data_IF_185330630840
#
_entry.id   IF_185330630840
#
_cell.length_a   1.000
_cell.length_b   1.000
_cell.length_c   1.000
_cell.angle_alpha   90.00
_cell.angle_beta   90.00
_cell.angle_gamma   90.00
#
_symmetry.space_group_name_H-M   'P 1'
#
loop_
_entity.id
_entity.type
_entity.pdbx_description
1 polymer ?
#
# COMPACT_ATOMS: atom_id res chain seq x y z
N UNK A 1 -21.31 2.04 -0.57
CA UNK A 1 -22.90 1.75 -0.04
C UNK A 1 -23.38 2.87 -0.52
N UNK A 2 -24.54 2.40 -1.19
CA UNK A 2 -25.76 3.81 -1.40
C UNK A 2 -26.71 2.47 -0.76
N UNK A 3 -27.44 3.25 0.20
CA UNK A 3 -28.29 3.39 1.42
C UNK A 3 -29.59 3.28 0.36
N UNK A 4 -30.55 2.56 1.24
CA UNK A 4 -32.03 2.65 0.21
C UNK A 4 -33.12 4.46 0.56
N UNK A 5 -32.20 4.76 1.30
CA UNK A 5 -32.95 6.39 1.46
C UNK A 5 -31.51 7.38 0.40
N UNK A 6 -30.80 6.75 -0.26
CA UNK A 6 -30.25 7.62 -1.32
C UNK A 6 -28.85 7.88 -0.65
N UNK A 7 -28.66 7.96 0.81
CA UNK A 7 -27.34 8.49 1.39
C UNK A 7 -26.16 7.42 0.74
N UNK A 8 -25.06 7.87 0.37
CA UNK A 8 -23.82 6.98 0.12
C UNK A 8 -22.81 7.06 0.86
N UNK A 9 -22.79 6.12 1.49
CA UNK A 9 -21.49 6.09 2.23
C UNK A 9 -20.07 5.31 2.17
N UNK A 10 -18.99 6.22 1.76
CA UNK A 10 -18.05 5.55 1.22
C UNK A 10 -16.51 5.56 2.16
N UNK A 11 -16.13 4.01 2.37
CA UNK A 11 -15.32 3.77 3.07
C UNK A 11 -14.24 3.01 2.21
N UNK A 12 -12.76 3.60 2.58
CA UNK A 12 -11.58 2.83 1.98
C UNK A 12 -11.22 1.86 2.68
N UNK A 13 -11.03 0.95 2.58
CA UNK A 13 -10.28 -0.31 2.82
C UNK A 13 -9.34 -0.59 1.84
N UNK A 14 -8.59 -0.68 3.21
CA UNK A 14 -6.98 -0.69 2.42
C UNK A 14 -6.67 -2.24 2.41
N UNK A 15 -5.52 -2.60 1.74
CA UNK A 15 -5.44 -3.89 1.17
C UNK A 15 -4.27 -4.19 2.47
N UNK A 16 -4.51 -5.41 3.11
CA UNK A 16 -3.71 -5.91 4.24
C UNK A 16 -2.32 -6.23 4.14
N UNK A 17 -1.42 -5.56 3.77
CA UNK A 17 0.15 -6.35 2.71
C UNK A 17 0.50 -6.98 4.20
N UNK A 18 0.26 -8.62 4.11
CA UNK A 18 0.56 -9.28 4.94
C UNK A 18 2.39 -9.55 5.28
N UNK A 19 3.02 -9.80 5.89
CA UNK A 19 4.65 -9.86 5.70
C UNK A 19 4.82 -10.55 4.76
N UNK A 20 5.92 -9.94 3.82
CA UNK A 20 6.73 -10.84 2.64
C UNK A 20 7.43 -11.43 2.88
N UNK A 21 7.55 -12.77 3.80
CA UNK A 21 7.79 -13.99 4.21
C UNK A 21 8.13 -14.94 2.83
N UNK A 22 9.33 -15.60 2.72
CA UNK A 22 9.80 -16.13 1.73
C UNK A 22 9.91 -17.72 2.44
N UNK A 23 9.75 -18.66 1.90
CA UNK A 23 10.83 -20.06 2.85
C UNK A 23 12.03 -19.63 2.36
N UNK A 24 13.21 -20.41 3.37
CA UNK A 24 14.40 -20.53 3.16
C UNK A 24 15.17 -21.19 1.86
N UNK A 25 15.74 -20.82 1.01
CA UNK A 25 16.36 -20.52 -0.42
C UNK A 25 15.17 -20.36 -1.52
N UNK A 26 14.19 -19.67 -1.52
CA UNK A 26 12.91 -19.12 -2.19
C UNK A 26 13.12 -18.17 -2.46
N UNK A 27 13.64 -17.89 -3.73
CA UNK A 27 13.50 -16.76 -4.58
C UNK A 27 12.40 -16.34 -5.25
N UNK A 28 11.52 -14.83 -5.37
CA UNK A 28 10.48 -14.65 -6.04
C UNK A 28 10.87 -13.09 -6.78
N UNK A 29 11.12 -13.15 -8.10
CA UNK A 29 10.89 -11.98 -8.84
C UNK A 29 9.89 -11.68 -9.36
N UNK A 30 9.50 -10.27 -9.99
CA UNK A 30 8.79 -9.53 -10.43
C UNK A 30 9.83 -8.89 -11.55
N UNK A 31 8.50 -9.03 -12.71
CA UNK A 31 9.30 -7.43 -13.97
C UNK A 31 7.78 -7.15 -14.17
N UNK A 32 7.68 -6.17 -14.47
CA UNK A 32 6.90 -5.52 -15.49
C UNK A 32 7.02 -4.25 -16.19
N UNK A 33 6.99 -4.27 -17.52
CA UNK A 33 6.79 -2.90 -18.21
C UNK A 33 6.34 -2.37 -19.16
N UNK A 34 5.77 -1.13 -19.60
CA UNK A 34 4.28 -0.96 -20.19
C UNK A 34 3.62 0.24 -19.55
N UNK A 35 2.69 0.47 -20.42
CA UNK A 35 2.09 1.92 -20.19
C UNK A 35 1.42 2.19 -19.14
N UNK A 36 0.69 2.97 -18.04
CA UNK A 36 0.01 2.74 -17.27
C UNK A 36 -1.18 3.56 -17.81
N UNK A 37 -2.36 2.97 -17.19
CA UNK A 37 -3.45 3.21 -17.36
C UNK A 37 -4.67 3.52 -16.01
N UNK A 38 -4.12 4.73 -15.95
CA UNK A 38 -5.28 5.15 -14.27
C UNK A 38 -6.50 5.67 -15.44
N UNK A 39 -7.72 5.92 -14.60
CA UNK A 39 -8.66 6.07 -14.85
C UNK A 39 -8.86 7.55 -14.53
N UNK A 40 -9.15 8.36 -15.56
CA UNK A 40 -9.39 10.01 -15.27
C UNK A 40 -7.84 10.45 -15.38
N UNK A 41 -6.91 9.83 -16.11
CA UNK A 41 -5.55 10.38 -16.53
C UNK A 41 -6.02 10.20 -18.04
N UNK A 42 -5.34 12.04 -18.34
CA UNK A 42 -5.38 11.74 -19.56
C UNK A 42 -3.96 10.87 -20.78
N UNK A 43 -2.94 11.91 -19.58
CA UNK A 43 -2.00 11.32 -19.69
C UNK A 43 -1.44 10.54 -19.14
N UNK A 44 -0.95 9.26 -19.95
CA UNK A 44 -0.33 8.02 -19.15
C UNK A 44 0.90 8.13 -19.29
N UNK A 45 1.70 7.25 -18.17
CA UNK A 45 3.44 7.19 -18.20
C UNK A 45 3.61 6.01 -18.75
N UNK A 46 4.71 5.50 -19.36
CA UNK A 46 5.52 4.73 -19.53
C UNK A 46 6.45 4.27 -18.50
N UNK A 47 5.83 2.95 -17.77
CA UNK A 47 6.78 2.58 -16.30
C UNK A 47 7.77 1.45 -16.85
N UNK A 48 8.81 0.76 -16.20
CA UNK A 48 9.00 -0.25 -15.71
C UNK A 48 9.08 -0.34 -14.00
N UNK A 49 8.88 -1.62 -13.72
CA UNK A 49 8.98 -2.13 -12.60
C UNK A 49 10.09 -3.62 -12.36
N UNK A 50 10.94 -3.83 -11.40
CA UNK A 50 11.35 -4.64 -10.88
C UNK A 50 10.93 -5.13 -9.65
N UNK A 51 11.14 -5.87 -8.93
CA UNK A 51 10.72 -6.73 -7.62
C UNK A 51 11.46 -7.93 -7.68
N UNK A 52 12.60 -8.05 -6.11
CA UNK A 52 13.34 -9.26 -6.07
C UNK A 52 12.48 -9.28 -4.12
N UNK A 53 12.81 -10.91 -4.12
CA UNK A 53 12.73 -11.03 -2.71
C UNK A 53 13.69 -12.27 -2.74
N UNK A 54 14.23 -12.83 -1.55
CA UNK A 54 14.65 -13.85 -1.06
C UNK A 54 14.55 -14.38 0.32
N UNK A 55 14.00 -15.55 0.71
CA UNK A 55 13.84 -15.92 2.00
C UNK A 55 15.54 -16.62 2.25
N UNK A 56 16.31 -16.04 3.09
CA UNK A 56 17.63 -16.53 3.37
C UNK A 56 17.77 -17.67 4.29
N UNK A 57 16.42 -17.77 5.01
CA UNK A 57 16.74 -18.59 6.15
C UNK A 57 15.39 -18.43 6.95
N UNK A 58 14.83 -19.41 8.13
CA UNK A 58 13.66 -19.83 8.57
C UNK A 58 13.14 -18.56 9.22
N UNK A 59 14.09 -17.37 9.79
CA UNK A 59 13.96 -16.48 10.43
C UNK A 59 13.94 -15.09 9.07
N UNK A 60 14.64 -14.67 8.25
CA UNK A 60 15.16 -13.79 7.80
C UNK A 60 14.64 -13.75 6.35
N UNK A 61 13.69 -13.04 5.64
CA UNK A 61 13.71 -12.83 4.45
C UNK A 61 13.74 -11.27 3.88
N UNK A 62 14.92 -10.83 3.06
CA UNK A 62 14.80 -9.51 2.16
C UNK A 62 14.12 -9.58 1.15
N UNK A 63 13.39 -8.24 0.81
CA UNK A 63 13.46 -7.79 -0.27
C UNK A 63 13.48 -6.43 -0.66
N UNK A 64 13.62 -6.09 -1.90
CA UNK A 64 13.45 -5.08 -2.34
C UNK A 64 12.86 -4.80 -4.09
N UNK A 65 12.60 -3.59 -4.36
CA UNK A 65 12.35 -3.61 -5.58
C UNK A 65 12.42 -1.86 -6.26
N UNK A 66 12.20 -1.68 -7.40
CA UNK A 66 12.20 -0.15 -8.16
C UNK A 66 11.68 0.41 -9.15
N UNK A 67 10.83 1.39 -8.63
CA UNK A 67 9.80 1.51 -10.41
C UNK A 67 10.56 2.91 -11.27
N UNK A 68 10.55 2.90 -12.16
CA UNK A 68 11.05 3.79 -13.04
C UNK A 68 10.15 4.27 -14.13
N UNK A 69 10.47 5.59 -14.12
CA UNK A 69 8.90 5.74 -15.30
C UNK A 69 9.34 7.37 -15.46
N UNK A 70 8.49 7.90 -16.76
CA UNK A 70 9.56 9.53 -17.19
C UNK A 70 8.90 10.01 -15.82
N UNK A 71 10.13 10.83 -15.56
CA UNK A 71 10.35 11.96 -14.61
C UNK A 71 9.69 11.21 -12.88
N UNK A 72 10.18 9.72 -12.84
CA UNK A 72 9.70 9.10 -11.78
C UNK A 72 10.59 8.33 -11.16
N UNK A 73 11.14 7.86 -9.79
CA UNK A 73 11.79 6.75 -9.56
C UNK A 73 11.47 6.39 -8.05
N UNK A 74 11.32 5.08 -7.94
CA UNK A 74 10.84 4.79 -6.53
C UNK A 74 12.16 3.62 -6.29
N UNK A 75 12.08 3.38 -5.02
CA UNK A 75 13.00 2.12 -5.07
C UNK A 75 13.10 1.86 -2.95
N UNK A 76 12.71 0.86 -2.95
CA UNK A 76 11.94 0.14 -1.97
C UNK A 76 13.02 -1.17 -1.61
N UNK A 77 13.09 -0.97 0.08
CA UNK A 77 14.13 -1.87 0.30
C UNK A 77 13.10 -2.46 2.08
N UNK A 78 13.24 -4.12 1.94
CA UNK A 78 12.55 -4.38 3.02
C UNK A 78 13.33 -5.67 3.62
N UNK A 79 12.67 -6.09 4.92
CA UNK A 79 13.03 -7.55 5.55
C UNK A 79 11.75 -7.33 6.35
N UNK A 80 11.56 -9.04 6.44
CA UNK A 80 10.79 -9.60 7.58
C UNK A 80 11.23 -10.89 7.54
N UNK A 81 10.57 -10.96 9.54
CA UNK A 81 11.67 -11.42 10.13
C UNK A 81 10.32 -12.57 10.98
N UNK A 82 10.58 -13.80 10.80
CA UNK A 82 9.78 -14.94 11.42
C UNK A 82 10.43 -15.08 12.83
N UNK A 83 9.44 -14.54 14.04
CA UNK A 83 10.18 -14.67 15.47
C UNK A 83 9.16 -15.58 16.41
N UNK A 84 9.60 -16.14 16.93
CA UNK A 84 8.57 -16.68 17.90
C UNK A 84 7.26 -16.02 18.31
N UNK A 85 7.65 -14.55 18.00
CA UNK A 85 6.25 -13.93 18.76
C UNK A 85 5.42 -13.54 17.77
N UNK A 86 5.92 -13.60 16.59
CA UNK A 86 4.86 -13.58 15.09
C UNK A 86 5.75 -13.22 14.15
N UNK A 87 5.03 -12.74 12.97
CA UNK A 87 5.74 -12.61 11.94
C UNK A 87 5.84 -10.83 11.73
N UNK A 88 7.28 -10.13 11.67
CA UNK A 88 7.11 -8.76 11.63
C UNK A 88 7.97 -8.39 10.24
N UNK A 89 7.51 -7.48 9.54
CA UNK A 89 8.78 -6.86 8.10
C UNK A 89 8.31 -5.80 8.56
N UNK A 90 9.47 -5.09 8.21
CA UNK A 90 9.84 -3.54 7.74
C UNK A 90 10.36 -3.47 6.44
N UNK A 91 9.76 -2.00 6.01
CA UNK A 91 10.61 -1.84 4.37
C UNK A 91 10.26 -0.01 4.19
N UNK A 92 11.51 0.27 4.01
CA UNK A 92 11.35 2.14 3.07
C UNK A 92 11.44 1.99 2.20
N UNK A 93 10.60 2.55 1.62
CA UNK A 93 10.49 3.24 0.23
C UNK A 93 11.07 4.88 0.40
N UNK A 94 11.59 5.16 -0.89
CA UNK A 94 12.28 6.38 -1.16
C UNK A 94 11.68 6.86 -3.02
N UNK A 95 11.45 7.92 -2.77
CA UNK A 95 10.58 8.15 -4.34
C UNK A 95 10.87 10.01 -4.83
N UNK A 96 11.23 9.82 -5.70
CA UNK A 96 12.17 11.32 -6.46
C UNK A 96 10.80 11.30 -7.50
N UNK A 97 9.98 12.13 -7.81
CA UNK A 97 8.72 12.91 -8.88
C UNK A 97 9.10 14.28 -9.15
N UNK A 98 9.42 13.91 -10.18
CA UNK A 98 9.04 15.85 -11.18
C UNK A 98 8.36 15.71 -12.06
N UNK A 99 7.05 16.41 -11.67
CA UNK A 99 5.47 16.83 -12.07
C UNK A 99 6.62 18.14 -12.97
N UNK A 100 4.75 18.02 -14.48
CA UNK A 100 5.10 18.93 -15.68
C UNK A 100 5.06 20.62 -15.20
N UNK A 101 4.69 21.11 -14.35
CA UNK A 101 4.99 22.15 -14.05
C UNK A 101 6.05 22.73 -13.30
N UNK A 102 7.05 21.65 -13.13
CA UNK A 102 8.70 21.64 -12.81
C UNK A 102 8.93 21.58 -11.37
N UNK A 103 7.62 21.26 -10.37
CA UNK A 103 7.69 21.08 -9.04
C UNK A 103 8.55 19.09 -8.68
N UNK A 104 9.39 19.59 -7.71
CA UNK A 104 10.13 17.89 -7.23
C UNK A 104 9.42 18.33 -6.15
N UNK A 105 9.11 16.44 -5.90
CA UNK A 105 8.89 15.81 -4.52
C UNK A 105 9.84 14.82 -4.48
N UNK A 106 11.07 14.97 -3.12
CA UNK A 106 11.75 14.11 -2.97
C UNK A 106 11.09 13.60 -1.48
N UNK A 107 10.63 12.28 -1.41
CA UNK A 107 9.94 11.60 0.20
C UNK A 107 10.30 10.52 -0.03
N UNK A 108 10.27 10.15 1.17
CA UNK A 108 10.29 8.74 2.10
C UNK A 108 9.03 8.22 2.86
N UNK A 109 8.93 6.83 2.21
CA UNK A 109 8.12 5.68 3.03
C UNK A 109 8.36 4.59 4.20
N UNK A 110 7.94 4.65 5.05
CA UNK A 110 8.32 3.41 5.74
C UNK A 110 7.33 2.57 6.33
N UNK A 111 7.02 1.14 6.42
CA UNK A 111 6.32 0.58 6.97
C UNK A 111 6.61 -0.66 7.63
N UNK A 112 5.93 -0.65 8.99
CA UNK A 112 5.83 -1.83 10.04
C UNK A 112 4.56 -2.50 10.08
N UNK A 113 4.96 -3.97 9.91
CA UNK A 113 3.78 -4.88 9.78
C UNK A 113 3.82 -5.95 10.63
N UNK A 114 2.93 -6.73 11.30
CA UNK A 114 2.56 -7.43 12.38
C UNK A 114 1.56 -8.31 12.20
N UNK A 115 2.20 -9.64 12.20
CA UNK A 115 1.03 -11.12 11.99
C UNK A 115 1.38 -11.98 12.94
N UNK A 116 0.57 -12.20 13.70
CA UNK A 116 0.72 -13.32 14.75
C UNK A 116 -0.97 -14.18 14.62
N UNK A 117 -0.61 -15.42 15.04
CA UNK A 117 -1.36 -16.44 15.08
C UNK A 117 -0.84 -16.90 16.19
N UNK A 118 -2.39 -16.87 17.25
CA UNK A 118 -1.94 -17.52 18.78
C UNK A 118 -2.54 -18.86 18.59
N UNK A 119 -2.28 -20.08 18.70
CA UNK A 119 -2.32 -21.45 18.78
C UNK A 119 -3.62 -21.67 19.58
N UNK A 120 -3.38 -21.45 21.65
CA UNK A 120 -3.39 -21.33 22.39
C UNK A 120 -4.90 -20.73 22.71
N UNK A 121 -5.34 -20.00 22.05
CA UNK A 121 -6.61 -19.08 22.15
C UNK A 121 -7.09 -18.78 21.09
N UNK A 122 -6.63 -19.85 19.66
CA UNK A 122 -7.13 -19.85 18.80
C UNK A 122 -7.53 -18.12 17.73
N UNK A 123 -6.75 -17.32 18.29
CA UNK A 123 -6.69 -15.61 18.16
C UNK A 123 -5.81 -15.36 16.71
N UNK A 124 -6.07 -14.85 16.03
CA UNK A 124 -5.58 -14.36 14.51
C UNK A 124 -5.52 -13.18 14.91
N UNK A 125 -4.19 -12.52 14.77
CA UNK A 125 -3.99 -10.75 14.50
C UNK A 125 -3.80 -11.07 13.20
N UNK A 126 -4.87 -10.51 12.31
CA UNK A 126 -4.34 -10.96 10.58
C UNK A 126 -3.43 -9.93 10.31
N UNK A 127 -3.17 -8.82 10.99
CA UNK A 127 -2.32 -7.74 10.08
C UNK A 127 -2.86 -6.81 10.92
N UNK A 128 -1.26 -6.20 11.77
CA UNK A 128 -1.09 -4.97 12.63
C UNK A 128 0.15 -4.49 11.62
N UNK A 129 -0.66 -3.26 11.02
CA UNK A 129 0.60 -2.22 9.75
C UNK A 129 0.39 -0.74 9.87
N UNK A 130 1.43 -0.24 10.38
CA UNK A 130 1.50 1.06 10.30
C UNK A 130 2.32 1.72 9.61
N UNK A 131 1.86 2.32 8.61
CA UNK A 131 2.48 3.27 7.60
C UNK A 131 3.09 4.94 7.51
N UNK A 132 3.86 5.49 7.60
CA UNK A 132 4.51 6.59 7.58
C UNK A 132 5.14 7.30 6.73
N UNK A 133 4.85 8.57 5.76
CA UNK A 133 4.79 8.69 4.53
C UNK A 133 5.83 10.68 5.27
N UNK A 134 6.74 11.06 4.51
CA UNK A 134 7.16 11.79 4.31
C UNK A 134 5.96 13.13 3.65
N UNK A 135 6.02 14.38 3.89
CA UNK A 135 5.10 15.50 2.93
C UNK A 135 5.64 15.04 1.65
N UNK A 136 6.56 15.01 1.22
CA UNK A 136 6.85 14.85 -0.32
C UNK A 136 6.95 13.58 -0.64
N UNK A 137 6.19 12.43 -0.36
CA UNK A 137 6.75 10.95 -0.68
C UNK A 137 5.20 11.02 -1.60
N UNK A 138 5.60 10.48 -2.90
CA UNK A 138 4.36 10.09 -4.13
C UNK A 138 4.65 8.76 -4.57
N UNK A 139 3.35 8.20 -4.42
CA UNK A 139 3.19 6.93 -5.60
C UNK A 139 3.48 7.10 -7.09
N UNK A 140 3.38 6.48 -7.73
CA UNK A 140 3.84 6.35 -8.84
C UNK A 140 2.30 6.74 -9.50
N UNK A 141 0.86 6.65 -8.61
CA UNK A 141 -0.33 6.83 -9.11
C UNK A 141 -0.50 8.61 -9.11
N UNK A 142 -0.10 8.98 -7.71
CA UNK A 142 0.17 10.25 -7.19
C UNK A 142 1.03 10.95 -8.32
N UNK A 143 1.78 11.05 -8.86
CA UNK A 143 2.92 11.26 -9.87
C UNK A 143 2.08 11.45 -11.28
N UNK A 144 1.50 10.25 -11.48
CA UNK A 144 0.73 9.88 -12.81
C UNK A 144 -0.42 11.24 -13.02
N UNK A 145 -1.40 11.54 -11.66
CA UNK A 145 -2.44 11.85 -11.52
C UNK A 145 -1.91 13.58 -11.36
N UNK A 146 -1.28 13.60 -10.45
CA UNK A 146 -0.97 15.20 -10.07
C UNK A 146 -0.49 16.08 -11.77
N UNK A 147 -0.22 15.21 -12.47
CA UNK A 147 0.45 15.86 -14.22
C UNK A 147 -0.86 15.75 -14.74
N UNK A 148 -1.95 15.71 -13.99
CA UNK A 148 -2.83 15.33 -15.13
C UNK A 148 -4.05 16.01 -14.46
N UNK A 149 -3.76 17.00 -13.01
CA UNK A 149 -4.66 17.65 -12.54
C UNK A 149 -5.58 18.76 -13.12
N UNK A 150 -4.89 19.27 -14.43
CA UNK A 150 -5.18 20.46 -15.23
C UNK A 150 -6.29 20.39 -16.13
N UNK A 151 -5.72 19.04 -16.54
CA UNK A 151 -6.46 18.33 -17.77
C UNK A 151 -7.82 17.61 -17.16
N UNK A 152 -8.14 17.74 -16.12
CA UNK A 152 -9.44 16.82 -15.67
C UNK A 152 -10.66 17.99 -15.77
N UNK A 153 -11.78 16.97 -16.78
CA UNK A 153 -12.75 17.73 -17.08
C UNK A 153 -13.66 16.48 -16.11
N UNK A 154 -14.07 17.48 -14.85
CA UNK A 154 -15.25 17.16 -13.79
C UNK A 154 -16.70 17.07 -14.71
N UNK A 155 -16.81 15.74 -14.66
CA UNK A 155 -18.56 15.35 -15.33
C UNK A 155 -19.30 15.27 -14.45
N UNK A 156 -19.95 15.77 -13.88
CA UNK A 156 -20.69 16.08 -13.03
C UNK A 156 -21.88 14.85 -12.75
N UNK A 157 -21.52 13.64 -13.37
CA UNK A 157 -22.17 12.85 -13.33
C UNK A 157 -21.33 11.15 -12.59
N UNK A 158 -19.85 11.55 -12.26
CA UNK A 158 -19.21 10.48 -11.60
C UNK A 158 -19.36 10.35 -10.32
N UNK A 159 -20.23 9.37 -9.68
CA UNK A 159 -19.91 9.30 -8.33
C UNK A 159 -18.66 9.07 -7.30
N UNK A 160 -17.19 8.54 -8.45
CA UNK A 160 -16.03 8.42 -8.02
C UNK A 160 -15.46 9.56 -8.51
N UNK A 161 -15.33 10.55 -7.85
CA UNK A 161 -14.48 11.71 -7.86
C UNK A 161 -13.01 11.46 -6.94
N UNK A 162 -12.15 10.94 -8.03
CA UNK A 162 -10.85 10.81 -7.54
C UNK A 162 -10.36 11.92 -7.65
N UNK A 163 -10.63 12.98 -8.02
CA UNK A 163 -10.26 14.43 -8.19
C UNK A 163 -10.27 14.98 -6.71
N UNK A 164 -11.38 14.79 -6.34
CA UNK A 164 -11.19 15.03 -4.53
C UNK A 164 -10.09 14.79 -3.79
N UNK A 165 -9.93 13.33 -3.83
CA UNK A 165 -8.60 12.84 -2.96
C UNK A 165 -7.19 13.06 -3.32
N UNK A 166 -7.08 13.70 -4.44
CA UNK A 166 -6.11 14.78 -4.79
C UNK A 166 -5.99 15.78 -4.99
N UNK A 167 -7.34 16.99 -4.73
CA UNK A 167 -7.04 17.92 -5.13
C UNK A 167 -6.14 18.74 -3.27
N UNK A 168 -6.77 17.84 -2.67
CA UNK A 168 -6.57 18.70 -1.14
C UNK A 168 -5.09 18.16 -0.02
N UNK A 169 -4.95 16.92 -0.43
CA UNK A 169 -3.81 16.24 0.59
C UNK A 169 -3.24 15.27 -0.50
N UNK A 170 -2.03 15.99 -0.74
CA UNK A 170 -1.15 14.69 -1.53
C UNK A 170 -0.88 14.16 -0.36
N UNK A 171 -0.41 12.79 -0.08
CA UNK A 171 0.41 12.10 0.68
C UNK A 171 -0.61 11.85 2.10
N UNK A 172 -1.06 10.72 2.40
CA UNK A 172 -1.38 10.16 3.76
C UNK A 172 0.07 9.97 4.57
N UNK A 173 0.23 10.97 5.65
CA UNK A 173 1.11 11.16 6.36
C UNK A 173 1.14 10.23 7.20
N UNK A 174 0.39 9.44 7.64
CA UNK A 174 0.45 8.22 8.44
C UNK A 174 -1.12 7.45 8.51
N UNK A 175 -0.89 6.16 8.19
CA UNK A 175 -2.34 4.97 8.33
C UNK A 175 -1.72 4.14 9.26
N UNK A 176 -2.74 3.37 10.13
CA UNK A 176 -2.73 2.45 10.67
C UNK A 176 -3.91 1.37 10.66
N UNK A 177 -3.97 0.34 9.99
CA UNK A 177 -4.30 -0.48 10.12
C UNK A 177 -4.23 -1.95 10.86
N UNK A 178 -5.33 -2.50 11.64
CA UNK A 178 -5.16 -3.49 12.46
C UNK A 178 -6.35 -4.69 12.30
N UNK A 179 -6.44 -5.70 12.08
CA UNK A 179 -7.62 -6.87 11.79
C UNK A 179 -7.05 -7.71 12.81
N UNK A 180 -7.72 -8.42 13.69
CA UNK A 180 -7.97 -9.32 14.77
C UNK A 180 -9.04 -10.24 14.71
N UNK A 181 -8.93 -11.53 14.97
CA UNK A 181 -9.92 -12.28 14.77
C UNK A 181 -9.71 -13.32 15.94
N UNK A 182 -11.02 -13.52 16.77
CA UNK A 182 -10.67 -14.85 17.60
C UNK A 182 -12.44 -15.77 17.31
N UNK A 183 -11.69 -17.00 17.67
CA UNK A 183 -12.73 -18.42 17.35
C UNK A 183 -13.20 -18.25 19.11
N UNK A 184 -14.66 -18.18 19.18
CA UNK A 184 -14.98 -18.48 20.73
C UNK A 184 -15.30 -19.90 21.08
N UNK A 185 -15.30 -20.32 22.05
CA UNK A 185 -15.45 -21.47 22.49
C UNK A 185 -16.72 -22.65 21.13
N UNK A 186 -16.71 -23.77 21.83
CA UNK A 186 -17.72 -24.52 20.90
C UNK A 186 -19.12 -23.91 21.11
N UNK A 187 -20.08 -23.18 19.69
CA UNK A 187 -21.16 -22.84 19.95
C UNK A 187 -21.46 -21.46 20.20
N UNK A 188 -20.12 -20.68 20.04
CA UNK A 188 -20.14 -18.99 20.14
C UNK A 188 -19.98 -18.84 18.96
N UNK A 189 -19.37 -19.16 18.06
CA UNK A 189 -18.76 -18.45 16.44
C UNK A 189 -17.66 -17.90 16.93
N UNK A 190 -17.77 -16.60 16.40
CA UNK A 190 -16.19 -16.03 16.18
C UNK A 190 -16.36 -14.38 16.34
N UNK A 191 -16.02 -13.43 16.59
CA UNK A 191 -15.55 -11.97 16.73
C UNK A 191 -14.14 -11.35 16.50
N UNK A 192 -15.04 -10.28 15.12
CA UNK A 192 -13.64 -9.95 14.15
C UNK A 192 -13.56 -8.67 14.67
N UNK A 193 -12.37 -8.16 14.18
CA UNK A 193 -12.22 -6.44 14.52
C UNK A 193 -11.31 -5.84 13.35
N UNK A 194 -12.20 -5.28 12.95
CA UNK A 194 -11.09 -4.12 11.83
C UNK A 194 -10.89 -2.96 11.99
N UNK A 195 -9.77 -1.96 12.18
CA UNK A 195 -9.45 -0.65 12.00
C UNK A 195 -8.98 -0.06 11.32
N UNK A 196 -8.99 1.20 10.56
CA UNK A 196 -8.05 2.37 9.85
C UNK A 196 -8.41 3.34 10.58
N UNK A 197 -6.81 3.87 10.75
CA UNK A 197 -6.90 5.38 11.02
C UNK A 197 -5.67 5.44 9.83
#
# INVERSE_FOLDING_TARGET
VKEADGSVTTYLVPYAAVPNMLQPGVSKYDFAAGRSHIEGASKQSDFVQAGYQYGFNNLLTLYGGSMVANNYYAFTLGTGWNTRIGAISVDATKSHSKQDNGDVFDGQSYQIAYNKFVSQTSTRFGLAAWRYSSRDYRTFNDHVWANNKDNYRRDENDVYDIADYYQNDFGRKNSFSANMSQSLPEGWGSVSLSTLW
#
